data_IF_361101856085
#
_entry.id   IF_361101856085
#
_cell.length_a   1.000
_cell.length_b   1.000
_cell.length_c   1.000
_cell.angle_alpha   90.00
_cell.angle_beta   90.00
_cell.angle_gamma   90.00
#
_symmetry.space_group_name_H-M   'P 1'
#
loop_
_entity.id
_entity.type
_entity.pdbx_description
1 polymer ?
#
# COMPACT_ATOMS: atom_id res chain seq x y z
N UNK A 1 38.19 4.79 -6.93
CA UNK A 1 36.74 4.10 -7.34
C UNK A 1 36.02 4.50 -8.19
N UNK A 2 35.60 2.96 -8.80
CA UNK A 2 35.20 3.01 -10.23
C UNK A 2 33.45 3.66 -10.59
N UNK A 3 33.24 4.05 -11.72
CA UNK A 3 32.15 4.17 -12.28
C UNK A 3 31.12 3.69 -11.73
N UNK A 4 31.17 2.40 -12.13
CA UNK A 4 30.22 1.31 -11.85
C UNK A 4 30.10 1.00 -9.71
N UNK A 5 31.07 1.33 -9.36
CA UNK A 5 30.74 1.53 -7.93
C UNK A 5 30.31 2.90 -6.94
N UNK A 6 29.91 3.75 -7.79
CA UNK A 6 29.46 4.94 -7.74
C UNK A 6 27.62 4.24 -8.06
N UNK A 7 27.62 3.96 -9.28
CA UNK A 7 26.27 3.95 -10.08
C UNK A 7 25.43 2.59 -8.81
N UNK A 8 26.28 1.52 -8.47
CA UNK A 8 25.62 0.85 -7.45
C UNK A 8 25.62 1.40 -6.47
N UNK A 9 26.35 2.30 -6.36
CA UNK A 9 25.75 3.11 -4.46
C UNK A 9 24.57 3.86 -4.61
N UNK A 10 24.33 4.45 -5.63
CA UNK A 10 23.22 5.03 -6.06
C UNK A 10 22.11 4.47 -6.39
N UNK A 11 21.91 3.32 -7.09
CA UNK A 11 20.90 2.35 -7.40
C UNK A 11 20.43 2.08 -5.41
N UNK A 12 21.45 1.31 -4.78
CA UNK A 12 21.02 1.04 -4.02
C UNK A 12 20.98 1.89 -2.59
N UNK A 13 20.85 3.68 -2.26
CA UNK A 13 20.83 4.77 -1.90
C UNK A 13 19.26 5.16 -2.39
N UNK A 14 19.01 5.17 -3.80
CA UNK A 14 17.76 5.15 -4.37
C UNK A 14 16.48 3.97 -4.17
N UNK A 15 17.03 2.94 -3.78
CA UNK A 15 15.96 1.55 -3.38
C UNK A 15 15.59 1.69 -2.22
N UNK A 16 16.74 1.93 -1.64
CA UNK A 16 16.54 2.43 0.29
C UNK A 16 15.47 3.36 0.45
N UNK A 17 15.06 4.92 -0.47
CA UNK A 17 14.66 5.72 -0.24
C UNK A 17 13.21 5.33 -0.74
N UNK A 18 13.35 4.39 -1.49
CA UNK A 18 12.06 4.44 -2.52
C UNK A 18 11.42 3.03 -1.37
N UNK A 19 11.85 2.12 -0.81
CA UNK A 19 11.52 1.54 0.12
C UNK A 19 10.96 1.98 0.93
N UNK A 20 11.46 2.72 1.84
CA UNK A 20 11.20 3.54 3.17
C UNK A 20 10.11 4.83 3.35
N UNK A 21 9.32 5.13 1.70
CA UNK A 21 8.68 6.10 1.36
C UNK A 21 7.44 5.73 0.71
N UNK A 22 7.89 4.23 -0.11
CA UNK A 22 6.86 3.55 -0.69
C UNK A 22 5.47 3.72 -0.28
N UNK A 23 5.09 4.12 0.93
CA UNK A 23 3.84 4.27 1.86
C UNK A 23 2.87 5.43 1.55
N UNK A 24 4.15 5.87 1.09
CA UNK A 24 3.46 7.72 0.64
C UNK A 24 3.80 8.05 -0.80
N UNK A 25 4.91 7.46 -1.10
CA UNK A 25 4.80 7.73 -2.45
C UNK A 25 4.06 7.32 -3.69
N UNK A 26 3.85 6.09 -3.27
CA UNK A 26 2.60 4.90 -4.02
C UNK A 26 1.29 6.01 -4.33
N UNK A 27 0.54 6.36 -3.17
CA UNK A 27 -0.53 6.82 -3.06
C UNK A 27 -0.60 8.02 -3.81
N UNK A 28 0.35 8.58 -3.39
CA UNK A 28 0.51 10.51 -4.03
C UNK A 28 0.56 10.04 -5.80
N UNK A 29 1.40 9.36 -6.35
CA UNK A 29 1.42 8.74 -7.70
C UNK A 29 0.15 8.54 -8.59
N UNK A 30 -0.58 7.34 -7.40
CA UNK A 30 -1.85 7.40 -7.98
C UNK A 30 -2.93 8.67 -8.09
N UNK A 31 -3.45 9.09 -7.39
CA UNK A 31 -3.37 10.31 -6.97
C UNK A 31 -3.14 11.49 -8.22
N UNK A 32 -2.01 11.94 -8.23
CA UNK A 32 -1.59 12.53 -9.68
C UNK A 32 -2.13 11.71 -10.90
N UNK A 33 -1.83 10.46 -11.29
CA UNK A 33 -2.25 9.85 -12.52
C UNK A 33 -3.87 10.08 -12.44
N UNK A 34 -4.39 10.01 -11.83
CA UNK A 34 -6.11 10.46 -11.93
C UNK A 34 -6.61 11.37 -11.64
N UNK A 35 -5.77 12.19 -11.08
CA UNK A 35 -6.36 13.89 -11.49
C UNK A 35 -5.66 13.57 -13.23
N UNK A 36 -4.74 13.58 -13.73
CA UNK A 36 -3.92 14.20 -15.22
C UNK A 36 -5.09 13.39 -16.02
N UNK A 37 -5.50 12.22 -16.15
CA UNK A 37 -6.52 11.21 -16.43
C UNK A 37 -7.86 11.87 -16.50
N UNK A 38 -8.70 12.47 -15.54
CA UNK A 38 -9.29 13.43 -15.06
C UNK A 38 -9.80 14.54 -15.87
N UNK A 39 -8.33 15.45 -15.88
CA UNK A 39 -8.34 16.72 -16.76
C UNK A 39 -8.32 16.70 -18.49
N UNK A 40 -8.38 15.49 -18.73
CA UNK A 40 -7.87 14.72 -20.21
C UNK A 40 -9.40 14.70 -20.71
N UNK A 41 -10.03 14.06 -19.82
CA UNK A 41 -11.27 12.95 -20.55
C UNK A 41 -12.61 12.76 -19.73
N UNK A 42 -12.65 13.53 -18.62
CA UNK A 42 -13.74 13.70 -17.40
C UNK A 42 -14.99 12.12 -17.65
N UNK A 43 -13.82 11.17 -17.49
CA UNK A 43 -14.21 9.97 -18.04
C UNK A 43 -15.44 9.29 -16.21
N UNK A 44 -14.96 9.86 -15.23
CA UNK A 44 -15.29 9.76 -14.19
C UNK A 44 -16.51 9.94 -13.83
N UNK A 45 -17.76 9.11 -13.75
CA UNK A 45 -18.86 8.93 -13.16
C UNK A 45 -18.42 8.87 -11.56
N UNK A 46 -18.37 10.01 -10.83
CA UNK A 46 -17.74 9.83 -9.45
C UNK A 46 -19.14 9.32 -8.59
N UNK A 47 -20.66 9.54 -9.18
CA UNK A 47 -22.20 8.88 -8.40
C UNK A 47 -22.09 7.61 -8.74
N UNK A 48 -21.58 7.05 -9.88
CA UNK A 48 -21.75 5.50 -10.30
C UNK A 48 -20.36 4.91 -9.12
N UNK A 49 -19.20 5.54 -9.11
CA UNK A 49 -18.21 4.63 -8.23
C UNK A 49 -18.37 4.66 -6.86
N UNK A 50 -19.12 5.38 -6.31
CA UNK A 50 -19.76 5.75 -4.58
C UNK A 50 -20.67 4.37 -4.55
N UNK A 51 -21.64 4.07 -5.13
CA UNK A 51 -22.93 3.31 -4.88
C UNK A 51 -21.68 1.68 -4.94
N UNK A 52 -20.24 1.22 -5.09
CA UNK A 52 -19.46 0.29 -5.21
C UNK A 52 -18.35 0.73 -3.92
N UNK A 53 -17.76 1.85 -4.22
CA UNK A 53 -17.17 1.89 -2.57
C UNK A 53 -17.45 1.00 -1.14
N UNK A 54 -18.38 1.40 -0.64
CA UNK A 54 -18.58 0.33 0.53
C UNK A 54 -18.34 -1.40 0.62
N UNK A 55 -19.02 -1.98 -0.76
CA UNK A 55 -18.22 -2.99 -0.98
C UNK A 55 -17.03 -3.80 -1.31
N UNK A 56 -16.33 -2.99 -2.16
CA UNK A 56 -15.21 -2.94 -2.68
C UNK A 56 -14.04 -2.43 -1.20
N UNK A 57 -14.32 -1.33 -0.70
CA UNK A 57 -13.61 -1.68 1.11
C UNK A 57 -13.47 -2.32 1.54
N UNK A 58 -14.57 -2.62 2.02
CA UNK A 58 -14.73 -4.16 3.19
C UNK A 58 -14.00 -5.19 2.72
N UNK A 59 -14.24 -5.69 1.41
CA UNK A 59 -13.51 -6.98 0.86
C UNK A 59 -11.74 -6.44 0.65
N UNK A 60 -11.53 -5.10 0.33
CA UNK A 60 -9.78 -5.05 0.38
C UNK A 60 -9.77 -5.09 2.29
N UNK A 61 -10.37 -4.34 2.79
CA UNK A 61 -9.96 -4.31 4.35
C UNK A 61 -9.98 -5.59 5.36
N UNK A 62 -11.18 -6.49 4.98
CA UNK A 62 -10.99 -7.81 4.99
C UNK A 62 -9.70 -9.03 4.96
N UNK A 63 -9.19 -8.16 3.41
CA UNK A 63 -7.93 -8.73 3.18
C UNK A 63 -6.59 -8.53 3.81
N UNK A 64 -6.67 -7.20 3.64
CA UNK A 64 -5.54 -6.31 4.23
C UNK A 64 -5.59 -6.96 6.07
N UNK A 65 -6.77 -7.16 6.83
CA UNK A 65 -6.67 -7.43 8.29
C UNK A 65 -6.07 -8.99 8.10
N UNK A 66 -6.58 -9.82 7.12
CA UNK A 66 -5.95 -11.29 6.75
C UNK A 66 -4.35 -11.46 7.04
N UNK A 67 -3.85 -10.57 5.90
CA UNK A 67 -2.33 -10.04 5.92
C UNK A 67 -2.16 -9.58 7.14
N UNK A 68 -2.30 -8.38 8.17
CA UNK A 68 -1.71 -7.91 9.07
C UNK A 68 -2.05 -9.16 10.45
N UNK A 69 -2.84 -10.16 10.26
CA UNK A 69 -2.47 -11.36 11.00
C UNK A 69 -2.10 -12.36 11.06
N UNK A 70 -1.89 -12.48 9.54
CA UNK A 70 -0.40 -13.14 8.83
C UNK A 70 0.95 -13.14 10.11
N UNK A 71 1.02 -11.52 9.48
CA UNK A 71 2.54 -10.49 9.98
C UNK A 71 2.78 -10.83 11.55
N UNK A 72 1.45 -10.43 12.25
CA UNK A 72 1.67 -10.86 13.26
C UNK A 72 2.05 -12.24 14.03
N UNK A 73 1.26 -13.43 13.38
CA UNK A 73 1.22 -14.65 13.43
C UNK A 73 2.65 -15.27 13.33
N UNK A 74 3.75 -14.61 12.25
CA UNK A 74 5.01 -15.49 12.19
C UNK A 74 5.67 -15.21 13.61
N UNK A 75 6.52 -16.85 13.63
CA UNK A 75 7.35 -17.14 14.28
C UNK A 75 8.74 -16.12 14.18
N UNK A 76 9.34 -15.87 15.30
CA UNK A 76 10.66 -15.38 15.51
C UNK A 76 12.04 -16.15 15.47
N UNK A 77 11.87 -16.41 13.83
CA UNK A 77 13.20 -16.87 13.19
C UNK A 77 14.37 -15.78 12.76
N UNK A 78 15.40 -15.87 12.30
CA UNK A 78 16.69 -15.94 11.98
C UNK A 78 15.75 -14.63 10.86
N UNK A 79 15.30 -15.24 10.13
CA UNK A 79 14.87 -13.92 8.75
C UNK A 79 13.58 -13.38 8.93
N UNK A 80 12.68 -13.50 9.64
CA UNK A 80 11.85 -12.47 10.31
C UNK A 80 12.41 -11.42 12.06
N UNK A 81 13.59 -12.22 11.99
CA UNK A 81 14.62 -11.08 12.57
C UNK A 81 15.63 -9.92 11.98
N UNK A 82 15.51 -9.84 10.89
CA UNK A 82 16.55 -9.49 9.82
C UNK A 82 15.62 -8.67 9.57
N UNK A 83 14.48 -9.20 9.20
CA UNK A 83 13.29 -8.43 8.62
C UNK A 83 12.83 -7.58 9.20
N UNK A 84 13.25 -7.27 11.11
CA UNK A 84 12.77 -6.04 12.37
C UNK A 84 13.84 -5.50 12.29
N UNK A 85 14.90 -5.99 11.97
CA UNK A 85 16.23 -5.10 12.43
C UNK A 85 16.22 -3.87 10.92
N UNK A 86 16.00 -4.55 9.81
CA UNK A 86 16.22 -3.30 8.47
C UNK A 86 14.87 -2.69 8.42
N UNK A 87 13.94 -2.98 9.73
CA UNK A 87 12.85 -1.52 9.64
C UNK A 87 11.75 -1.97 8.77
N UNK A 88 11.80 -3.20 7.88
CA UNK A 88 10.95 -3.50 6.61
C UNK A 88 9.92 -3.97 7.48
N UNK A 89 9.48 -4.74 8.57
CA UNK A 89 8.04 -4.95 9.58
C UNK A 89 8.09 -3.86 9.58
N UNK A 90 8.19 -3.01 10.18
CA UNK A 90 7.51 -1.61 10.39
C UNK A 90 7.11 -0.85 9.08
N UNK A 91 7.57 -0.88 7.63
CA UNK A 91 6.81 -0.57 6.79
C UNK A 91 5.47 -1.25 6.31
N UNK A 92 6.23 -2.24 6.40
CA UNK A 92 4.59 -3.45 6.31
C UNK A 92 3.30 -3.00 7.57
N UNK A 93 3.90 -3.08 8.63
CA UNK A 93 2.41 -2.71 9.64
C UNK A 93 2.22 -1.65 9.10
N UNK A 94 3.07 -0.09 8.64
CA UNK A 94 2.27 0.76 8.31
C UNK A 94 1.54 1.04 7.37
N UNK A 95 2.03 0.12 6.07
CA UNK A 95 1.08 -0.02 5.28
C UNK A 95 -0.59 -0.75 5.51
N UNK A 96 0.08 -1.69 6.43
CA UNK A 96 -1.48 -2.27 6.28
C UNK A 96 -2.67 -1.65 7.38
N UNK A 97 -1.90 -0.90 8.11
CA UNK A 97 -2.49 -0.11 8.76
C UNK A 97 -2.97 0.84 7.97
N UNK A 98 -2.47 1.70 7.40
CA UNK A 98 -3.15 3.10 6.75
C UNK A 98 -3.79 2.79 5.68
N UNK A 99 -3.76 1.41 5.17
CA UNK A 99 -4.65 0.77 4.48
C UNK A 99 -6.42 0.17 4.81
N UNK A 100 -5.75 -0.36 6.12
CA UNK A 100 -7.16 -0.98 6.47
C UNK A 100 -8.24 0.67 7.00
N UNK A 101 -7.35 1.68 7.50
CA UNK A 101 -7.84 2.58 8.40
C UNK A 101 -8.46 3.45 7.22
N UNK A 102 -7.60 3.66 6.07
CA UNK A 102 -8.23 4.54 4.88
C UNK A 102 -9.15 3.76 4.13
N UNK A 103 -9.11 2.51 3.98
CA UNK A 103 -10.44 1.86 3.34
C UNK A 103 -11.72 1.90 4.09
N UNK A 104 -11.79 2.00 5.46
CA UNK A 104 -12.56 1.99 6.60
C UNK A 104 -12.94 3.16 6.90
N UNK A 105 -12.75 4.15 6.57
CA UNK A 105 -13.09 5.69 6.28
C UNK A 105 -13.40 5.87 5.19
N UNK A 106 -13.29 5.94 3.95
CA UNK A 106 -13.75 5.69 2.58
C UNK A 106 -14.90 4.67 2.80
N UNK A 107 -15.20 4.07 3.08
CA UNK A 107 -16.40 2.87 3.28
C UNK A 107 -17.60 3.81 3.95
N UNK A 108 -16.91 4.53 5.27
CA UNK A 108 -18.12 4.61 6.58
C UNK A 108 -18.71 6.45 5.62
N UNK A 109 -17.57 6.79 4.98
CA UNK A 109 -17.80 7.95 4.02
C UNK A 109 -19.12 7.92 3.67
N UNK A 110 -18.47 6.97 2.54
CA UNK A 110 -19.99 6.40 1.13
C UNK A 110 -20.95 5.80 1.80
N UNK A 111 -20.86 5.75 2.80
CA UNK A 111 -22.44 5.09 3.19
C UNK A 111 -23.29 6.25 4.23
N UNK A 112 -22.56 7.28 4.46
CA UNK A 112 -23.22 8.39 4.35
C UNK A 112 -23.33 10.02 3.36
N UNK A 113 -23.05 9.23 2.62
CA UNK A 113 -22.72 10.32 1.23
C UNK A 113 -22.23 11.41 1.54
N UNK A 114 -20.91 11.44 3.00
CA UNK A 114 -20.72 13.06 2.95
C UNK A 114 -19.42 12.87 2.40
N UNK A 115 -19.02 13.70 1.74
CA UNK A 115 -17.48 14.64 1.48
C UNK A 115 -17.07 13.68 0.24
N UNK A 116 -18.00 13.42 -1.01
CA UNK A 116 -18.08 12.39 -2.23
C UNK A 116 -16.24 12.43 -2.73
N UNK A 117 -15.91 13.14 -2.71
CA UNK A 117 -14.08 13.57 -3.22
C UNK A 117 -13.53 13.05 -2.16
N UNK A 118 -13.84 13.26 -1.21
CA UNK A 118 -12.76 12.34 0.06
C UNK A 118 -12.65 11.24 0.17
N UNK A 119 -14.56 10.68 -0.13
CA UNK A 119 -14.13 9.61 -0.05
C UNK A 119 -13.96 8.47 -0.99
N UNK A 120 -13.69 9.37 -2.12
CA UNK A 120 -13.44 8.20 -3.40
C UNK A 120 -11.39 8.71 -3.63
N UNK A 121 -11.18 9.84 -2.78
CA UNK A 121 -9.45 9.89 -2.96
C UNK A 121 -9.08 8.85 -1.77
N UNK A 122 -9.62 8.67 -0.05
CA UNK A 122 -9.30 7.74 0.78
C UNK A 122 -9.54 6.30 0.22
N UNK A 123 -10.73 6.20 -0.58
CA UNK A 123 -10.72 4.84 -1.60
C UNK A 123 -9.50 4.62 -1.98
N UNK A 124 -9.17 5.62 -3.32
CA UNK A 124 -8.14 5.19 -4.08
C UNK A 124 -6.72 4.99 -3.44
N UNK A 125 -6.13 5.92 -1.77
CA UNK A 125 -5.40 6.14 -1.26
C UNK A 125 -5.29 3.91 -0.33
N UNK A 126 -6.18 4.02 -0.67
CA UNK A 126 -6.48 2.53 0.64
C UNK A 126 -6.47 0.83 -0.52
N UNK A 127 -6.74 1.59 -1.71
CA UNK A 127 -6.48 0.48 -3.05
C UNK A 127 -5.12 0.21 -3.39
N UNK A 128 -4.75 1.27 -3.20
CA UNK A 128 -3.09 1.41 -3.15
C UNK A 128 -1.87 1.11 -2.47
N UNK A 129 -2.21 0.87 -1.08
CA UNK A 129 -2.04 0.52 0.22
C UNK A 129 -2.30 -1.05 0.08
N UNK A 130 -3.08 -1.59 -0.63
CA UNK A 130 -3.64 -3.25 -0.55
C UNK A 130 -2.49 -3.59 -1.64
N UNK A 131 -2.72 -2.23 -2.82
CA UNK A 131 -1.37 -3.62 -3.73
C UNK A 131 -0.13 -3.72 -3.23
N UNK A 132 0.17 -2.73 -2.66
CA UNK A 132 1.52 -2.25 -1.90
C UNK A 132 1.88 -3.51 -1.02
N UNK A 133 0.55 -3.65 -0.08
CA UNK A 133 0.92 -4.94 0.88
C UNK A 133 1.24 -6.16 0.39
N UNK A 134 0.25 -6.50 -0.81
CA UNK A 134 0.16 -7.78 -1.52
C UNK A 134 1.27 -7.70 -2.13
N UNK A 135 2.26 -6.78 -2.91
CA UNK A 135 3.74 -6.57 -3.55
C UNK A 135 4.40 -7.71 -2.15
N UNK A 136 4.57 -6.89 -0.88
CA UNK A 136 5.53 -7.24 0.11
C UNK A 136 5.45 -8.70 0.56
N UNK A 137 3.70 -9.06 0.67
CA UNK A 137 3.33 -10.45 1.32
C UNK A 137 4.28 -11.03 0.37
N UNK A 138 4.35 -10.97 -1.33
CA UNK A 138 4.83 -12.10 -1.96
C UNK A 138 6.24 -12.22 -2.39
N UNK A 139 6.75 -10.78 -1.75
CA UNK A 139 8.13 -10.58 -1.60
C UNK A 139 8.72 -11.65 -0.11
N UNK A 140 8.05 -11.61 1.29
CA UNK A 140 7.93 -12.13 2.21
C UNK A 140 8.37 -13.60 1.67
N UNK A 141 6.76 -14.23 1.03
CA UNK A 141 6.63 -15.32 1.19
C UNK A 141 7.94 -15.88 0.35
N UNK A 142 7.96 -15.46 -1.02
CA UNK A 142 9.56 -15.62 -1.43
C UNK A 142 10.88 -15.72 -1.05
N UNK A 143 10.97 -14.99 -0.26
CA UNK A 143 12.21 -15.05 0.62
C UNK A 143 12.72 -16.15 1.74
N UNK A 144 11.22 -16.34 2.66
CA UNK A 144 10.73 -17.17 3.33
C UNK A 144 11.36 -18.45 2.61
N UNK A 145 10.58 -18.99 1.88
CA UNK A 145 10.83 -19.91 0.87
C UNK A 145 12.38 -20.63 0.60
N UNK A 146 13.02 -19.82 0.70
CA UNK A 146 14.30 -19.66 0.52
C UNK A 146 15.35 -20.18 1.14
N UNK A 147 14.57 -19.33 2.78
CA UNK A 147 15.38 -19.31 3.81
C UNK A 147 15.66 -21.02 4.67
N UNK A 148 14.62 -21.84 4.26
CA UNK A 148 14.59 -23.07 4.96
C UNK A 148 15.96 -23.89 4.46
#
# INVERSE_FOLDING_TARGET
MSISDFLNNCIESLMEIFRKYSPVIVPVLVLVIIVIINSINSFVNVNQILLHIPSISGTLAGFLFTFFGIFTALPDNNFIKVLKSNGYMKIIHITLITGISTLLVSMVLSIFGVLSYLSISLFIVGVSETMLASFYLFIVSTYSSKSK
#
